data_IF_184415492727
#
_entry.id   IF_184415492727
#
_cell.length_a   1.000
_cell.length_b   1.000
_cell.length_c   1.000
_cell.angle_alpha   90.00
_cell.angle_beta   90.00
_cell.angle_gamma   90.00
#
_symmetry.space_group_name_H-M   'P 1'
#
loop_
_entity.id
_entity.type
_entity.pdbx_description
1 polymer ?
#
# COMPACT_ATOMS: atom_id res chain seq x y z
N UNK A 1 13.74 -25.39 -11.55
CA UNK A 1 13.60 -25.36 -10.05
C UNK A 1 12.17 -25.56 -9.03
N UNK A 2 11.05 -25.05 -9.66
CA UNK A 2 9.81 -25.32 -9.28
C UNK A 2 9.32 -26.90 -8.45
N UNK A 3 10.01 -28.30 -9.14
CA UNK A 3 9.85 -29.40 -9.16
C UNK A 3 10.17 -30.24 -7.75
N UNK A 4 11.24 -29.20 -7.12
CA UNK A 4 11.56 -29.52 -6.02
C UNK A 4 11.23 -29.18 -5.24
N UNK A 5 10.39 -28.14 -4.72
CA UNK A 5 9.41 -27.28 -4.01
C UNK A 5 8.26 -28.07 -3.82
N UNK A 6 7.86 -28.46 -4.49
CA UNK A 6 6.33 -29.11 -4.62
C UNK A 6 6.60 -30.64 -3.90
N UNK A 7 7.50 -31.02 -3.40
CA UNK A 7 7.74 -32.32 -3.42
C UNK A 7 7.83 -32.06 -1.59
N UNK A 8 7.68 -31.01 -1.19
CA UNK A 8 8.00 -30.72 0.60
C UNK A 8 6.71 -31.14 1.19
N UNK A 9 6.62 -31.93 2.05
CA UNK A 9 5.42 -32.06 3.12
C UNK A 9 4.94 -30.81 3.35
N UNK A 10 3.62 -30.41 3.30
CA UNK A 10 3.08 -28.96 3.58
C UNK A 10 2.84 -28.10 2.26
N UNK A 11 3.37 -28.18 1.37
CA UNK A 11 3.76 -27.30 0.11
C UNK A 11 2.90 -27.84 -0.76
N UNK A 12 1.84 -26.74 -0.72
CA UNK A 12 0.36 -26.97 -1.78
C UNK A 12 0.67 -25.73 -2.97
N UNK A 13 0.22 -25.78 -4.08
CA UNK A 13 0.01 -25.01 -5.27
C UNK A 13 -1.11 -23.82 -4.82
N UNK A 14 -1.04 -23.05 -4.78
CA UNK A 14 -2.36 -22.28 -4.80
C UNK A 14 -2.47 -21.84 -5.97
N UNK A 15 -4.30 -22.06 -6.30
CA UNK A 15 -5.02 -21.13 -7.34
C UNK A 15 -4.83 -20.48 -7.40
N UNK A 16 -4.85 -19.09 -8.57
CA UNK A 16 -4.80 -17.99 -8.99
C UNK A 16 -5.65 -16.93 -7.78
N UNK A 17 -7.10 -17.61 -7.89
CA UNK A 17 -7.62 -17.11 -6.99
C UNK A 17 -6.95 -16.89 -5.49
N UNK A 18 -6.76 -17.66 -4.48
CA UNK A 18 -5.99 -17.79 -3.97
C UNK A 18 -4.58 -16.92 -3.33
N UNK A 19 -3.95 -16.83 -4.43
CA UNK A 19 -2.66 -16.04 -4.74
C UNK A 19 -3.11 -14.65 -4.41
N UNK A 20 -4.23 -14.67 -5.40
CA UNK A 20 -4.56 -13.23 -5.39
C UNK A 20 -5.06 -12.59 -3.94
N UNK A 21 -5.93 -13.24 -2.76
CA UNK A 21 -6.13 -13.30 -2.03
C UNK A 21 -4.97 -13.37 -1.13
N UNK A 22 -4.04 -13.67 -0.94
CA UNK A 22 -3.13 -13.80 -0.23
C UNK A 22 -1.93 -12.49 -0.60
N UNK A 23 -2.06 -12.01 -2.14
CA UNK A 23 -1.40 -10.83 -2.50
C UNK A 23 -1.93 -9.62 -2.16
N UNK A 24 -3.54 -9.61 -1.70
CA UNK A 24 -4.17 -8.41 -1.75
C UNK A 24 -5.48 -8.59 -0.57
N UNK A 25 -4.70 -8.79 0.96
CA UNK A 25 -5.91 -8.95 1.62
C UNK A 25 -6.71 -8.16 1.74
N UNK A 26 -7.88 -8.69 1.88
CA UNK A 26 -9.28 -8.33 1.67
C UNK A 26 -9.72 -6.82 0.78
N UNK A 27 -8.90 -6.13 0.77
CA UNK A 27 -8.90 -4.57 -0.22
C UNK A 27 -7.50 -4.63 -0.63
N UNK A 28 -7.87 -5.40 -1.93
CA UNK A 28 -6.17 -4.85 -3.15
C UNK A 28 -6.02 -3.77 -3.76
N UNK A 29 -6.13 -2.52 -2.59
CA UNK A 29 -5.99 -0.96 -2.71
C UNK A 29 -4.59 -0.68 -1.89
N UNK A 30 -4.14 0.65 -2.44
CA UNK A 30 -3.82 0.94 -1.41
C UNK A 30 -3.20 1.10 0.08
N UNK A 31 -2.10 0.31 0.95
CA UNK A 31 -2.98 0.56 2.43
C UNK A 31 -2.28 2.35 2.84
N UNK A 32 -3.44 2.90 3.19
CA UNK A 32 -2.95 4.54 3.73
C UNK A 32 -1.77 3.94 4.87
N UNK A 33 -0.57 4.62 4.66
CA UNK A 33 0.32 5.11 5.13
C UNK A 33 1.22 6.05 5.86
N UNK A 34 1.04 6.99 6.65
CA UNK A 34 2.06 7.84 7.52
C UNK A 34 3.27 7.78 7.25
N UNK A 35 3.88 8.62 5.80
CA UNK A 35 4.85 8.63 5.02
C UNK A 35 5.10 10.14 4.98
N UNK A 36 6.40 10.42 5.19
CA UNK A 36 6.96 11.56 5.09
C UNK A 36 7.65 11.59 3.87
N UNK A 37 7.38 12.71 2.79
CA UNK A 37 7.65 12.83 1.01
C UNK A 37 8.60 14.03 1.14
N UNK A 38 9.53 13.82 -0.10
CA UNK A 38 9.83 15.02 -0.37
C UNK A 38 9.04 15.40 -2.15
N UNK A 39 8.81 14.79 -2.60
CA UNK A 39 8.02 15.07 -4.10
C UNK A 39 6.72 13.70 -3.96
N UNK A 40 6.21 13.81 -5.21
CA UNK A 40 4.89 13.00 -5.07
C UNK A 40 5.39 11.27 -5.61
N UNK A 41 6.41 11.38 -5.85
CA UNK A 41 6.90 9.57 -6.10
C UNK A 41 7.25 9.20 -5.09
N UNK A 42 7.54 9.54 -3.75
CA UNK A 42 7.71 9.04 -2.77
C UNK A 42 6.60 8.91 -1.93
N UNK A 43 5.21 8.94 -2.08
CA UNK A 43 4.58 8.61 -1.58
C UNK A 43 3.73 7.29 -2.38
N UNK A 44 2.85 6.36 -1.84
CA UNK A 44 2.93 5.03 -2.18
C UNK A 44 1.27 5.00 -2.84
N UNK A 45 1.13 4.79 -3.95
CA UNK A 45 0.18 4.36 -4.85
C UNK A 45 -0.57 5.27 -5.41
N UNK A 46 0.04 6.57 -6.05
CA UNK A 46 -0.34 7.48 -7.16
C UNK A 46 -0.68 8.72 -6.12
N UNK A 47 -0.23 8.83 -5.01
CA UNK A 47 -0.94 9.84 -3.96
C UNK A 47 0.22 11.07 -3.92
N UNK A 48 -0.15 12.48 -3.58
CA UNK A 48 0.52 13.11 -3.77
C UNK A 48 1.36 13.63 -2.40
N UNK A 49 2.04 14.24 -2.57
CA UNK A 49 3.02 14.87 -1.18
C UNK A 49 2.63 16.01 -0.92
N UNK A 50 1.81 16.34 0.11
CA UNK A 50 1.52 17.18 0.82
C UNK A 50 -0.50 17.36 0.84
N UNK A 51 -0.90 17.89 2.28
CA UNK A 51 -2.31 17.22 2.63
C UNK A 51 -2.51 18.56 3.37
N UNK A 52 -3.51 19.38 3.38
CA UNK A 52 -4.14 20.58 3.64
C UNK A 52 -5.64 20.12 4.72
N UNK A 53 -5.26 20.53 6.22
CA UNK A 53 -6.14 20.51 6.98
C UNK A 53 -6.93 21.43 7.35
N UNK A 54 -8.15 22.02 7.00
CA UNK A 54 -9.33 23.06 7.87
C UNK A 54 -9.47 22.27 9.13
N UNK A 55 -9.33 23.49 9.51
CA UNK A 55 -9.20 24.07 11.26
C UNK A 55 -10.37 25.35 11.08
N UNK A 56 -10.90 25.51 12.07
CA UNK A 56 -11.80 26.77 13.05
C UNK A 56 -10.86 27.84 12.41
N UNK A 57 -9.32 28.16 12.69
CA UNK A 57 -8.74 29.37 12.34
C UNK A 57 -8.52 29.21 10.95
N UNK A 58 -8.76 28.50 10.20
CA UNK A 58 -7.96 28.03 8.96
C UNK A 58 -7.14 27.12 8.53
N UNK A 59 -7.37 26.82 6.73
CA UNK A 59 -6.55 25.82 6.52
C UNK A 59 -5.05 25.55 6.86
N UNK A 60 -4.53 24.36 7.29
CA UNK A 60 -3.01 24.21 7.86
C UNK A 60 -2.38 23.47 6.49
N UNK A 61 -1.59 24.07 5.95
CA UNK A 61 -0.65 23.39 4.70
C UNK A 61 0.70 21.70 5.92
N UNK A 62 0.13 21.03 5.18
CA UNK A 62 1.79 20.06 5.62
C UNK A 62 1.87 19.78 4.41
N UNK A 63 3.63 19.87 3.76
CA UNK A 63 4.10 19.70 2.96
C UNK A 63 5.07 18.39 2.82
N UNK A 64 5.40 18.04 3.36
CA UNK A 64 6.23 16.59 3.92
C UNK A 64 5.58 15.53 4.06
N UNK A 65 4.41 15.43 3.89
CA UNK A 65 3.58 14.41 4.32
C UNK A 65 2.70 13.73 3.21
N UNK A 66 2.47 12.48 2.47
CA UNK A 66 1.49 11.85 1.83
C UNK A 66 0.28 11.97 1.94
N UNK A 67 -0.30 12.15 1.10
CA UNK A 67 -2.34 12.31 1.12
C UNK A 67 -2.43 10.79 1.58
N UNK A 68 -3.76 10.72 2.66
CA UNK A 68 -4.11 9.61 3.24
C UNK A 68 -5.81 9.68 2.69
N UNK A 69 -6.24 9.39 2.03
CA UNK A 69 -7.53 9.08 1.30
C UNK A 69 -7.98 7.83 0.94
#
# INVERSE_FOLDING_TARGET
MLKKTLNLKGVRTLSNTEQKEIKGGFWGGCQPQLVQCFDDNDCPCGRSCGITVDTPQGPIEFFDVCQFN
#
